data_IF_236083471680
#
_entry.id   IF_236083471680
#
_cell.length_a   1.000
_cell.length_b   1.000
_cell.length_c   1.000
_cell.angle_alpha   90.00
_cell.angle_beta   90.00
_cell.angle_gamma   90.00
#
_symmetry.space_group_name_H-M   'P 1'
#
loop_
_entity.id
_entity.type
_entity.pdbx_description
1 polymer ?
#
# COMPACT_ATOMS: atom_id res chain seq x y z
N UNK A 1 -5.61 2.03 -10.75
CA UNK A 1 -6.21 1.78 -10.23
C UNK A 1 -8.43 1.20 -10.42
N UNK A 2 -8.87 2.29 -11.36
CA UNK A 2 -10.15 1.93 -11.42
C UNK A 2 -10.42 0.34 -12.46
N UNK A 3 -9.96 0.15 -13.77
CA UNK A 3 -9.78 -1.00 -14.19
C UNK A 3 -9.40 -2.14 -14.35
N UNK A 4 -8.19 -2.02 -12.77
CA UNK A 4 -7.61 -3.02 -12.04
C UNK A 4 -9.21 -3.85 -10.93
N UNK A 5 -9.26 -2.87 -10.38
CA UNK A 5 -10.56 -3.19 -9.31
C UNK A 5 -11.66 -3.62 -9.64
N UNK A 6 -12.24 -3.32 -11.19
CA UNK A 6 -13.58 -3.62 -12.09
C UNK A 6 -13.04 -5.38 -12.25
N UNK A 7 -11.77 -5.72 -12.24
CA UNK A 7 -11.37 -7.13 -12.90
C UNK A 7 -11.65 -8.03 -11.50
N UNK A 8 -10.76 -7.02 -10.45
CA UNK A 8 -11.20 -8.01 -9.20
C UNK A 8 -12.28 -8.38 -8.41
N UNK A 9 -14.01 -7.27 -8.82
CA UNK A 9 -14.49 -7.36 -8.48
C UNK A 9 -15.38 -8.43 -9.53
N UNK A 10 -15.17 -8.51 -10.72
CA UNK A 10 -15.87 -9.29 -11.75
C UNK A 10 -15.16 -10.75 -11.21
N UNK A 11 -13.98 -11.07 -11.07
CA UNK A 11 -13.53 -12.34 -10.12
C UNK A 11 -14.19 -12.66 -8.73
N UNK A 12 -14.94 -11.79 -8.50
CA UNK A 12 -15.92 -11.73 -6.96
C UNK A 12 -14.68 -11.85 -6.06
N UNK A 13 -13.57 -10.92 -6.15
CA UNK A 13 -13.08 -10.60 -4.94
C UNK A 13 -13.56 -9.22 -4.42
N UNK A 14 -14.06 -9.39 -3.44
CA UNK A 14 -14.49 -8.08 -2.55
C UNK A 14 -13.49 -6.82 -1.79
N UNK A 15 -12.06 -8.02 -1.59
CA UNK A 15 -11.37 -6.93 -0.73
C UNK A 15 -10.11 -7.56 -1.50
N UNK A 16 -9.25 -6.37 -1.39
CA UNK A 16 -7.79 -6.60 -1.39
C UNK A 16 -6.67 -5.67 -0.91
N UNK A 17 -5.55 -6.99 -0.81
CA UNK A 17 -4.33 -6.54 0.23
C UNK A 17 -3.35 -5.84 -1.27
N UNK A 18 -3.15 -4.58 -1.33
CA UNK A 18 -2.06 -3.38 -1.48
C UNK A 18 -0.77 -3.96 -1.04
N UNK A 19 0.00 -4.95 -1.74
CA UNK A 19 1.14 -4.87 -0.52
C UNK A 19 2.25 -4.19 -0.91
N UNK A 20 3.20 -3.26 0.06
CA UNK A 20 3.74 -2.53 -0.22
C UNK A 20 5.37 -2.70 0.65
N UNK A 21 6.41 -3.06 -0.29
CA UNK A 21 7.73 -2.80 0.96
C UNK A 21 8.29 -1.49 1.97
N UNK A 22 8.12 -1.76 2.79
CA UNK A 22 8.73 -1.17 3.76
C UNK A 22 10.53 -1.29 4.00
N UNK A 23 11.93 -0.77 4.12
CA UNK A 23 12.64 -0.41 4.84
C UNK A 23 13.91 -1.27 4.13
N UNK A 24 13.12 -1.29 2.49
CA UNK A 24 14.39 -1.26 1.35
C UNK A 24 14.81 0.35 0.90
N UNK A 25 16.06 0.94 1.74
CA UNK A 25 16.50 2.33 1.61
C UNK A 25 17.90 2.25 0.86
N UNK A 26 17.91 2.04 0.00
CA UNK A 26 19.70 1.91 -1.18
C UNK A 26 19.21 3.42 -1.23
N UNK A 27 20.57 3.92 -0.77
CA UNK A 27 21.59 5.41 -1.08
C UNK A 27 20.78 5.88 -2.32
N UNK A 28 20.07 6.76 -1.96
CA UNK A 28 18.82 7.73 -3.42
C UNK A 28 17.86 6.95 -4.02
N UNK A 29 17.64 6.79 -3.64
CA UNK A 29 15.65 5.44 -3.90
C UNK A 29 14.62 6.59 -3.55
N UNK A 30 13.55 7.09 -4.32
CA UNK A 30 12.50 7.45 -4.27
C UNK A 30 11.20 6.71 -3.81
N UNK A 31 11.88 5.33 -2.89
CA UNK A 31 10.79 4.69 -2.58
C UNK A 31 10.40 5.29 -1.11
N UNK A 32 10.94 5.59 -0.72
CA UNK A 32 9.70 6.78 0.86
C UNK A 32 8.78 7.17 0.44
N UNK A 33 9.21 8.17 -0.76
CA UNK A 33 8.05 9.20 -1.31
C UNK A 33 6.91 8.00 -2.20
N UNK A 34 6.93 7.23 -2.59
CA UNK A 34 6.30 6.47 -3.03
C UNK A 34 5.22 5.54 -2.19
N UNK A 35 6.15 5.09 -0.86
CA UNK A 35 5.34 4.62 0.34
C UNK A 35 3.92 5.63 0.84
N UNK A 36 4.64 6.74 0.91
CA UNK A 36 3.89 7.54 1.52
C UNK A 36 2.61 8.05 0.11
N UNK A 37 2.81 8.12 -1.20
CA UNK A 37 2.20 8.41 -2.08
C UNK A 37 0.79 7.45 -2.29
N UNK A 38 1.43 5.72 -2.30
CA UNK A 38 0.72 4.48 -2.33
C UNK A 38 -0.33 4.40 -1.00
N UNK A 39 -0.15 5.03 0.36
CA UNK A 39 -1.25 5.25 1.21
C UNK A 39 -1.72 5.94 1.34
N UNK A 40 -1.43 7.38 0.88
CA UNK A 40 -2.23 8.52 0.35
C UNK A 40 -3.44 8.12 -0.51
N UNK A 41 -2.89 7.59 -1.58
CA UNK A 41 -3.49 7.12 -2.34
C UNK A 41 -4.98 6.12 -1.95
N UNK A 42 -4.48 4.79 -1.46
CA UNK A 42 -5.03 3.62 -1.11
C UNK A 42 -6.09 4.63 0.14
N UNK A 43 -5.89 5.46 1.15
CA UNK A 43 -6.91 6.17 1.94
C UNK A 43 -7.85 6.81 1.12
N UNK A 44 -7.02 7.93 0.35
CA UNK A 44 -8.28 9.24 -0.19
C UNK A 44 -9.02 8.55 -1.79
N UNK A 45 -9.00 7.38 -1.92
CA UNK A 45 -9.94 6.55 -3.10
C UNK A 45 -10.97 6.01 -2.12
N UNK A 46 -10.50 5.39 -0.93
CA UNK A 46 -11.63 4.86 0.09
C UNK A 46 -12.51 5.34 0.48
N UNK A 47 -11.38 7.02 1.06
CA UNK A 47 -12.52 8.04 1.74
C UNK A 47 -13.84 8.68 0.57
N UNK A 48 -13.07 8.53 -0.52
CA UNK A 48 -14.18 9.34 -1.80
C UNK A 48 -14.89 8.00 -2.01
N UNK A 49 -15.22 6.80 -1.70
CA UNK A 49 -15.62 6.21 -2.16
C UNK A 49 -16.02 5.74 -3.66
N UNK A 50 -14.30 5.60 -4.26
CA UNK A 50 -13.95 5.03 -5.34
C UNK A 50 -13.61 4.16 -6.10
N UNK A 51 -13.08 3.09 -4.80
CA UNK A 51 -13.24 1.76 -4.59
C UNK A 51 -14.26 0.78 -4.68
N UNK A 52 -14.65 -0.01 -5.75
CA UNK A 52 -15.60 -0.84 -5.83
C UNK A 52 -15.14 -2.18 -4.75
N UNK A 53 -13.91 -2.57 -5.14
CA UNK A 53 -13.67 -3.87 -3.64
C UNK A 53 -12.79 -2.79 -2.66
N UNK A 54 -12.68 -3.05 -1.69
CA UNK A 54 -12.22 -2.53 0.24
C UNK A 54 -11.11 -2.88 0.20
N UNK A 55 -9.79 -1.91 -0.26
CA UNK A 55 -8.90 -1.39 -0.47
C UNK A 55 -8.29 -1.83 1.33
N UNK A 56 -7.30 -2.66 1.35
CA UNK A 56 -6.21 -1.99 3.07
C UNK A 56 -4.64 -2.60 1.98
N UNK A 57 -3.81 -2.11 3.11
CA UNK A 57 -2.41 -2.26 3.13
C UNK A 57 -1.63 -3.59 3.45
N UNK A 58 -1.04 -4.26 3.04
CA UNK A 58 0.47 -5.13 3.30
C UNK A 58 1.02 -4.77 3.17
N UNK A 59 1.47 -4.68 4.79
CA UNK A 59 3.39 -3.73 4.93
C UNK A 59 4.35 -4.88 4.81
N UNK A 60 4.65 -5.36 3.55
CA UNK A 60 5.83 -6.35 3.64
C UNK A 60 7.34 -5.49 4.13
N UNK A 61 7.76 -6.12 5.57
CA UNK A 61 9.07 -5.59 6.08
C UNK A 61 10.47 -6.31 5.41
N UNK A 62 10.81 -5.36 4.82
CA UNK A 62 12.78 -5.69 4.52
C UNK A 62 13.84 -5.34 5.49
N UNK A 63 13.64 -6.35 6.30
CA UNK A 63 14.83 -6.58 7.44
C UNK A 63 16.57 -6.80 7.14
N UNK A 64 17.67 -6.10 8.04
CA UNK A 64 16.96 -5.52 8.75
C UNK A 64 17.57 -3.89 8.78
N UNK A 65 16.56 -2.79 7.87
CA UNK A 65 17.14 -1.65 7.64
C UNK A 65 16.68 -0.67 9.15
N UNK A 66 17.92 0.01 9.62
CA UNK A 66 17.70 0.15 10.98
C UNK A 66 16.44 1.24 11.03
N UNK A 67 15.67 1.75 10.22
CA UNK A 67 14.00 2.49 10.39
C UNK A 67 12.92 1.60 10.86
N UNK A 68 13.26 0.58 10.70
CA UNK A 68 12.64 -0.36 10.46
C UNK A 68 11.84 -0.65 11.69
N UNK A 69 12.21 -0.59 12.92
CA UNK A 69 11.88 -1.02 14.38
C UNK A 69 11.14 -0.16 14.78
N UNK A 70 11.21 1.06 14.85
CA UNK A 70 10.30 3.04 14.76
C UNK A 70 9.18 2.77 14.48
N UNK A 71 8.89 1.40 13.39
CA UNK A 71 7.69 1.95 12.37
C UNK A 71 6.52 0.75 13.41
N UNK A 72 6.90 0.15 14.41
CA UNK A 72 5.93 -0.70 14.86
C UNK A 72 6.30 -0.34 16.51
N UNK A 73 6.78 0.68 17.20
CA UNK A 73 6.49 1.29 18.20
C UNK A 73 5.48 2.41 18.74
N UNK A 74 4.37 2.35 19.24
CA UNK A 74 3.33 3.32 19.26
C UNK A 74 3.87 4.51 19.78
#
# INVERSE_FOLDING_TARGET
MSSHDAMMVASGITTVLDAVAIGDVRDGGDRLENLEKMVNAVEETQKRGLNRAEHRLHLRCELPHHTTLPLFEN
#
